data_IF_934201731675
#
_entry.id   IF_934201731675
#
_cell.length_a   1.000
_cell.length_b   1.000
_cell.length_c   1.000
_cell.angle_alpha   90.00
_cell.angle_beta   90.00
_cell.angle_gamma   90.00
#
_symmetry.space_group_name_H-M   'P 1'
#
loop_
_entity.id
_entity.type
_entity.pdbx_description
1 polymer ?
#
# COMPACT_ATOMS: atom_id res chain seq x y z
N UNK A 1 -62.83 41.95 26.23
CA UNK A 1 -62.61 40.46 26.48
C UNK A 1 -62.66 38.92 25.35
N UNK A 2 -62.13 38.66 25.43
CA UNK A 2 -61.30 38.11 24.40
C UNK A 2 -62.57 36.85 24.07
N UNK A 3 -62.66 36.58 22.94
CA UNK A 3 -61.46 35.86 21.45
C UNK A 3 -62.38 36.04 20.33
N UNK A 4 -61.47 35.24 19.34
CA UNK A 4 -61.90 35.17 17.96
C UNK A 4 -61.06 34.01 17.35
N UNK A 5 -61.92 32.59 17.29
CA UNK A 5 -61.39 32.30 16.09
C UNK A 5 -59.99 31.93 15.41
N UNK A 6 -59.76 30.76 15.49
CA UNK A 6 -59.17 29.50 14.41
C UNK A 6 -59.51 29.70 13.20
N UNK A 7 -58.34 29.19 12.24
CA UNK A 7 -57.65 29.16 11.33
C UNK A 7 -56.04 29.28 10.74
N UNK A 8 -55.27 28.85 11.00
CA UNK A 8 -54.90 27.24 9.89
C UNK A 8 -53.88 28.06 8.72
N UNK A 9 -52.66 27.73 8.82
CA UNK A 9 -52.02 28.34 7.60
C UNK A 9 -50.92 26.80 8.14
N UNK A 10 -50.90 25.97 8.23
CA UNK A 10 -49.28 24.73 7.95
C UNK A 10 -48.54 25.43 6.91
N UNK A 11 -47.28 25.91 7.12
CA UNK A 11 -46.55 26.34 5.94
C UNK A 11 -44.90 25.79 6.16
N UNK A 12 -45.05 24.51 5.83
CA UNK A 12 -44.16 23.37 5.19
C UNK A 12 -42.33 24.14 5.50
N UNK A 13 -41.78 24.58 6.41
CA UNK A 13 -40.45 25.01 5.88
C UNK A 13 -39.32 23.70 6.16
N UNK A 14 -39.62 22.88 4.67
CA UNK A 14 -38.65 21.66 4.31
C UNK A 14 -38.11 22.27 3.25
N UNK A 15 -36.63 22.13 2.36
CA UNK A 15 -36.10 22.80 1.82
C UNK A 15 -35.20 23.55 2.42
N UNK A 16 -33.29 23.67 2.46
CA UNK A 16 -32.55 22.18 2.20
C UNK A 16 -31.54 22.94 2.33
N UNK A 17 -31.31 21.27 3.47
CA UNK A 17 -29.65 21.63 3.98
C UNK A 17 -28.93 20.91 2.08
N UNK A 18 -28.39 22.13 2.33
CA UNK A 18 -27.45 21.66 1.14
C UNK A 18 -26.48 20.88 1.80
N UNK A 19 -25.98 19.40 1.65
CA UNK A 19 -24.89 18.67 2.06
C UNK A 19 -24.15 19.44 1.29
N UNK A 20 -23.34 20.46 1.69
CA UNK A 20 -21.87 20.70 0.98
C UNK A 20 -20.97 19.55 1.92
N UNK A 21 -20.96 18.60 1.04
CA UNK A 21 -19.30 17.85 1.56
C UNK A 21 -18.80 18.60 0.94
N UNK A 22 -18.12 19.10 2.01
CA UNK A 22 -16.63 19.38 2.22
C UNK A 22 -15.81 18.50 1.63
N UNK A 23 -15.50 18.39 0.53
CA UNK A 23 -14.15 17.71 -0.51
C UNK A 23 -13.10 18.41 0.56
N UNK A 24 -12.77 17.41 1.67
CA UNK A 24 -11.09 17.80 2.20
C UNK A 24 -9.93 18.00 1.39
N UNK A 25 -9.73 18.95 1.01
CA UNK A 25 -8.25 19.24 -0.03
C UNK A 25 -7.37 18.05 0.36
N UNK A 26 -7.18 17.24 -0.72
CA UNK A 26 -6.34 16.13 -0.45
C UNK A 26 -4.94 16.92 -0.73
N UNK A 27 -4.38 17.09 0.69
CA UNK A 27 -2.91 17.69 0.79
C UNK A 27 -2.54 16.87 0.62
N UNK A 28 -1.97 15.73 -0.13
CA UNK A 28 -1.07 14.69 -0.38
C UNK A 28 0.51 15.34 -0.53
N UNK A 29 1.41 15.56 0.04
CA UNK A 29 2.46 16.36 -0.11
C UNK A 29 3.09 15.06 -0.60
N UNK A 30 3.55 14.38 -1.75
CA UNK A 30 4.81 13.87 -2.00
C UNK A 30 6.25 14.17 -1.69
N UNK A 31 6.12 14.01 -1.12
CA UNK A 31 8.43 14.70 -0.53
C UNK A 31 8.54 13.58 -1.64
N UNK A 32 8.63 14.48 -3.06
CA UNK A 32 9.79 13.81 -4.03
C UNK A 32 11.42 13.43 -3.56
N UNK A 33 11.62 13.19 -2.58
CA UNK A 33 12.97 12.90 -1.89
C UNK A 33 13.40 11.96 -3.28
N UNK A 34 13.77 12.25 -4.42
CA UNK A 34 14.62 12.28 -5.55
C UNK A 34 16.40 11.91 -5.13
N UNK A 35 16.44 11.92 -3.71
CA UNK A 35 17.77 11.31 -2.96
C UNK A 35 17.57 9.85 -2.60
N UNK A 36 17.94 9.28 -3.41
CA UNK A 36 18.58 7.67 -2.95
C UNK A 36 19.29 7.71 -1.19
N UNK A 37 18.60 8.33 -0.64
CA UNK A 37 19.90 8.39 0.49
C UNK A 37 20.36 6.87 0.95
N UNK A 38 21.69 6.98 0.88
CA UNK A 38 22.62 5.85 1.46
C UNK A 38 22.79 6.18 2.71
N UNK A 39 21.48 6.22 3.85
CA UNK A 39 20.88 5.92 4.53
C UNK A 39 20.32 4.63 4.49
N UNK A 40 21.13 3.73 4.20
CA UNK A 40 20.80 2.33 4.78
C UNK A 40 19.71 2.37 6.64
N UNK A 41 18.62 2.71 6.02
CA UNK A 41 17.88 1.93 7.09
C UNK A 41 18.35 0.46 7.14
N UNK A 42 20.01 0.06 7.73
CA UNK A 42 19.88 -1.25 7.91
C UNK A 42 19.16 -2.01 8.07
N UNK A 43 18.25 -2.49 6.87
CA UNK A 43 17.08 -3.50 7.05
C UNK A 43 18.38 -4.57 7.12
N UNK A 44 18.83 -4.71 8.27
CA UNK A 44 19.57 -5.99 8.99
C UNK A 44 18.63 -7.32 8.57
N UNK A 45 19.38 -7.96 7.14
CA UNK A 45 19.33 -9.25 6.66
C UNK A 45 20.20 -9.99 7.07
N UNK A 46 20.00 -10.41 8.43
CA UNK A 46 21.34 -11.11 8.97
C UNK A 46 21.15 -12.31 8.04
N UNK A 47 22.26 -12.34 7.25
CA UNK A 47 22.61 -13.78 6.10
C UNK A 47 22.84 -14.77 7.41
N UNK A 48 22.09 -15.25 7.97
CA UNK A 48 22.76 -16.44 8.54
C UNK A 48 22.16 -17.66 7.84
N UNK A 49 23.52 -17.66 6.93
CA UNK A 49 23.55 -19.34 7.11
C UNK A 49 23.33 -20.14 8.20
N UNK A 50 22.10 -20.60 8.52
CA UNK A 50 21.80 -21.29 9.37
C UNK A 50 21.03 -22.54 9.47
N UNK A 51 21.16 -24.02 9.18
CA UNK A 51 20.44 -24.75 8.86
C UNK A 51 19.64 -25.18 10.36
N UNK A 52 18.75 -24.75 10.51
CA UNK A 52 17.87 -24.69 11.93
C UNK A 52 16.24 -23.85 11.64
N UNK A 53 15.73 -24.36 10.93
CA UNK A 53 14.01 -24.05 11.21
C UNK A 53 13.27 -21.79 11.29
N UNK A 54 14.52 -21.32 11.05
CA UNK A 54 14.33 -19.67 11.45
C UNK A 54 13.14 -19.51 10.48
N UNK A 55 12.58 -18.69 11.21
CA UNK A 55 11.29 -18.43 10.75
C UNK A 55 11.38 -17.37 9.47
N UNK A 56 10.70 -17.73 8.21
CA UNK A 56 11.53 -16.95 7.13
C UNK A 56 10.65 -16.20 6.98
N UNK A 57 10.64 -14.93 6.69
CA UNK A 57 9.97 -13.36 6.18
C UNK A 57 9.48 -13.62 5.40
N UNK A 58 7.80 -13.70 4.97
CA UNK A 58 7.13 -13.97 4.26
C UNK A 58 5.78 -12.91 4.13
N UNK A 59 4.94 -12.57 3.25
CA UNK A 59 4.01 -12.13 2.87
C UNK A 59 2.48 -12.82 4.18
N UNK A 60 2.36 -11.74 4.49
CA UNK A 60 1.36 -12.17 5.32
C UNK A 60 -0.07 -11.64 5.19
N UNK A 61 -0.49 -10.69 5.03
CA UNK A 61 -1.48 -10.20 4.32
C UNK A 61 -1.38 -8.69 3.42
N UNK A 62 -2.71 -8.26 2.89
CA UNK A 62 -2.58 -6.97 2.13
C UNK A 62 -3.95 -6.48 2.24
N UNK A 63 -4.01 -5.16 1.79
CA UNK A 63 -5.15 -4.42 1.74
C UNK A 63 -5.16 -3.05 1.07
N UNK A 64 -6.24 -2.97 0.16
CA UNK A 64 -6.19 -2.12 -0.75
C UNK A 64 -7.46 -0.75 -0.37
N UNK A 65 -6.27 0.86 -0.25
CA UNK A 65 -7.06 1.85 -0.16
C UNK A 65 -7.08 2.76 -1.37
N UNK A 66 -7.62 3.55 -1.25
CA UNK A 66 -8.04 5.12 -1.96
C UNK A 66 -7.50 5.66 -1.20
N UNK A 67 -6.44 6.81 -1.21
CA UNK A 67 -6.17 8.01 0.07
C UNK A 67 -6.70 9.06 -0.73
N UNK A 68 -6.90 9.39 -1.89
CA UNK A 68 -7.50 9.82 -2.60
C UNK A 68 -8.56 9.34 -4.44
N UNK A 69 -9.31 10.14 -5.03
CA UNK A 69 -10.41 9.54 -5.81
C UNK A 69 -9.24 9.00 -7.28
N UNK A 70 -8.04 9.04 -7.23
CA UNK A 70 -7.32 9.03 -8.42
C UNK A 70 -5.80 8.13 -7.49
N UNK A 71 -6.09 8.13 -6.51
CA UNK A 71 -4.42 7.85 -5.42
C UNK A 71 -4.91 6.32 -4.93
N UNK A 72 -4.84 5.08 -5.70
CA UNK A 72 -4.88 3.80 -4.92
C UNK A 72 -3.52 3.08 -3.78
N UNK A 73 -3.32 3.01 -3.02
CA UNK A 73 -2.28 2.70 -2.59
C UNK A 73 -2.71 0.88 -1.41
N UNK A 74 -2.02 0.21 -1.48
CA UNK A 74 -1.83 -0.77 -0.96
C UNK A 74 -1.01 -1.48 0.36
N UNK A 75 -1.39 -1.28 1.15
CA UNK A 75 -1.05 -1.61 2.49
C UNK A 75 -0.95 -3.00 2.51
N UNK A 76 0.61 -3.57 2.83
CA UNK A 76 0.81 -4.56 2.95
C UNK A 76 1.77 -5.27 4.32
N UNK A 77 1.58 -6.52 4.98
CA UNK A 77 2.09 -7.22 5.80
C UNK A 77 3.00 -7.98 6.10
N UNK A 78 3.69 -8.21 5.96
CA UNK A 78 4.49 -9.41 6.26
C UNK A 78 6.03 -9.73 7.03
N UNK A 79 6.23 -10.91 7.25
CA UNK A 79 6.97 -11.23 8.63
C UNK A 79 6.67 -12.63 9.20
N UNK A 80 7.12 -12.88 10.63
CA UNK A 80 6.79 -14.18 10.81
C UNK A 80 6.38 -14.64 12.00
N UNK A 81 6.38 -15.91 12.81
CA UNK A 81 5.48 -15.75 13.84
C UNK A 81 6.24 -14.45 15.18
N UNK A 82 7.39 -14.04 14.91
CA UNK A 82 7.78 -13.09 15.90
C UNK A 82 7.88 -11.62 16.06
N UNK A 83 8.08 -11.35 14.68
CA UNK A 83 8.36 -9.94 14.15
C UNK A 83 7.23 -9.73 12.69
N UNK A 84 6.27 -8.47 12.79
CA UNK A 84 5.74 -8.29 11.65
C UNK A 84 5.72 -7.16 11.18
N UNK A 85 6.24 -6.61 9.97
CA UNK A 85 6.53 -5.40 9.46
C UNK A 85 5.31 -5.00 8.03
N UNK A 86 5.24 -3.77 7.89
CA UNK A 86 4.31 -2.99 7.32
C UNK A 86 4.85 -2.24 6.14
N UNK A 87 4.73 -2.19 5.35
CA UNK A 87 5.19 -1.54 4.34
C UNK A 87 3.54 -1.03 3.28
N UNK A 88 3.96 0.11 2.83
CA UNK A 88 2.78 0.86 1.62
C UNK A 88 3.15 1.11 0.39
N UNK A 89 2.35 0.24 -0.94
CA UNK A 89 2.98 0.01 -2.28
C UNK A 89 1.81 1.22 -2.66
N UNK A 90 2.70 2.07 -3.57
CA UNK A 90 1.31 2.93 -4.71
C UNK A 90 1.37 2.01 -5.53
N UNK A 91 0.17 2.29 -6.11
CA UNK A 91 -1.17 1.25 -6.90
C UNK A 91 -1.80 0.25 -6.51
N UNK A 92 -2.14 -0.71 -7.06
CA UNK A 92 -3.69 -1.65 -6.77
C UNK A 92 -2.60 -3.29 -6.95
N UNK A 93 -1.79 -3.84 -5.88
CA UNK A 93 -1.31 -5.12 -5.68
C UNK A 93 -1.64 -6.05 -5.19
N UNK A 94 -3.15 -6.02 -5.22
CA UNK A 94 -3.86 -7.46 -5.12
C UNK A 94 -3.45 -8.64 -5.68
N UNK A 95 -3.02 -8.54 -6.71
CA UNK A 95 -2.61 -9.78 -7.49
C UNK A 95 -1.11 -10.69 -6.93
N UNK A 96 -0.22 -9.57 -6.33
CA UNK A 96 1.00 -10.08 -5.91
C UNK A 96 0.75 -10.59 -4.42
N UNK A 97 -0.44 -10.77 -3.55
CA UNK A 97 -0.29 -11.41 -2.24
C UNK A 97 0.37 -12.65 -1.68
N UNK A 98 1.05 -13.29 -2.61
CA UNK A 98 2.15 -14.26 -2.39
C UNK A 98 3.24 -14.10 -2.49
N UNK A 99 3.73 -12.79 -2.78
CA UNK A 99 5.00 -12.25 -3.00
C UNK A 99 5.35 -11.11 -2.13
N UNK A 100 4.32 -10.14 -2.15
CA UNK A 100 4.23 -8.46 -1.91
C UNK A 100 5.02 -8.54 -0.44
N UNK A 101 6.06 -8.14 -0.89
CA UNK A 101 6.98 -7.26 0.38
C UNK A 101 8.52 -6.80 -0.73
N UNK A 102 8.71 -5.37 0.46
CA UNK A 102 10.33 -5.37 0.16
C UNK A 102 11.67 -6.08 -0.53
N UNK A 103 12.22 -5.66 -1.00
CA UNK A 103 13.55 -6.76 -1.19
C UNK A 103 14.59 -5.89 -2.07
N UNK A 104 15.57 -6.31 -1.57
CA UNK A 104 16.89 -5.55 -2.49
C UNK A 104 17.12 -6.13 -3.45
N UNK A 105 17.16 -5.58 -4.77
CA UNK A 105 17.77 -6.67 -5.94
C UNK A 105 18.86 -7.02 -6.02
N UNK A 106 20.12 -6.64 -5.29
CA UNK A 106 20.85 -7.54 -5.07
C UNK A 106 21.17 -8.69 -4.29
N UNK A 107 20.35 -8.76 -3.85
CA UNK A 107 20.29 -10.04 -2.56
C UNK A 107 18.54 -10.68 -2.62
N UNK A 108 18.17 -10.73 -3.93
CA UNK A 108 16.69 -11.48 -4.70
C UNK A 108 16.28 -12.69 -3.27
N UNK A 109 17.61 -13.64 -3.24
CA UNK A 109 16.53 -14.43 -2.52
C UNK A 109 15.45 -15.01 -1.44
N UNK A 110 15.28 -13.69 -0.91
CA UNK A 110 14.07 -13.89 0.44
C UNK A 110 12.65 -13.37 -0.71
N UNK A 111 13.03 -13.06 -2.00
CA UNK A 111 11.54 -13.19 -2.65
C UNK A 111 11.61 -14.57 -3.38
N UNK A 112 12.61 -14.94 -4.06
CA UNK A 112 12.87 -16.56 -4.82
C UNK A 112 12.51 -17.43 -4.12
N UNK A 113 12.61 -17.54 -2.43
CA UNK A 113 12.35 -18.37 -1.82
C UNK A 113 11.19 -19.00 -1.18
N UNK A 114 10.35 -18.01 -1.76
CA UNK A 114 8.46 -17.57 -1.58
C UNK A 114 8.13 -18.92 -1.55
N UNK A 115 8.42 -19.45 -2.90
CA UNK A 115 7.71 -21.12 -3.53
C UNK A 115 6.52 -20.89 -3.56
N UNK A 116 5.69 -20.48 -3.46
CA UNK A 116 4.04 -20.65 -3.62
C UNK A 116 3.66 -19.76 -4.46
N UNK A 117 4.32 -18.62 -5.27
CA UNK A 117 4.08 -17.94 -6.37
C UNK A 117 4.93 -17.17 -7.40
N UNK A 118 5.67 -17.88 -7.96
CA UNK A 118 6.97 -17.68 -8.98
C UNK A 118 8.12 -16.38 -8.29
N UNK A 119 8.04 -15.82 -7.15
CA UNK A 119 8.09 -14.66 -6.81
C UNK A 119 9.60 -14.45 -7.71
N UNK A 120 9.55 -12.60 -7.42
CA UNK A 120 10.78 -12.20 -7.93
C UNK A 120 11.23 -10.93 -7.48
N UNK A 121 12.36 -10.43 -7.17
CA UNK A 121 12.90 -9.23 -7.00
C UNK A 121 12.50 -7.52 -8.07
N UNK A 122 11.82 -7.08 -8.23
CA UNK A 122 11.96 -6.30 -9.24
C UNK A 122 12.03 -4.63 -8.83
N UNK A 123 12.84 -4.07 -9.20
CA UNK A 123 14.09 -2.63 -8.80
C UNK A 123 12.88 -2.08 -9.04
N UNK A 124 12.91 -0.68 -8.44
CA UNK A 124 12.33 0.49 -9.17
C UNK A 124 12.98 1.19 -10.18
N UNK A 125 12.60 2.21 -10.80
CA UNK A 125 13.04 2.72 -11.82
C UNK A 125 14.31 3.52 -11.27
N UNK A 126 14.02 4.77 -10.51
CA UNK A 126 14.04 5.63 -9.76
C UNK A 126 15.27 5.09 -8.46
N UNK A 127 15.30 4.62 -8.24
CA UNK A 127 16.19 3.55 -7.01
C UNK A 127 16.30 2.29 -7.47
N UNK A 128 17.42 1.58 -7.80
CA UNK A 128 17.50 0.22 -8.19
C UNK A 128 18.03 -0.59 -7.40
N UNK A 129 18.34 -0.15 -5.95
CA UNK A 129 19.21 -0.73 -5.24
C UNK A 129 17.77 -1.36 -3.80
N UNK A 130 16.25 -0.49 -4.39
CA UNK A 130 15.15 -0.99 -3.77
C UNK A 130 14.18 -1.44 -4.40
N UNK A 131 13.37 -2.67 -4.27
CA UNK A 131 12.86 -3.87 -5.18
C UNK A 131 11.25 -3.79 -4.29
N UNK A 132 10.50 -4.83 -4.91
CA UNK A 132 9.24 -5.46 -4.29
C UNK A 132 9.35 -6.63 -5.34
N UNK A 133 9.37 -7.24 -4.07
CA UNK A 133 9.08 -9.23 -4.34
C UNK A 133 7.65 -9.13 -4.94
N UNK A 134 7.76 -9.59 -6.46
CA UNK A 134 6.34 -9.74 -7.18
C UNK A 134 6.45 -10.61 -7.78
N UNK A 135 5.09 -11.65 -8.24
CA UNK A 135 4.66 -12.58 -9.13
C UNK A 135 5.09 -12.30 -10.73
N UNK A 136 5.65 -13.32 -11.50
CA UNK A 136 6.02 -13.05 -12.43
C UNK A 136 4.77 -12.62 -13.37
N UNK A 137 3.90 -13.59 -13.66
CA UNK A 137 2.65 -13.33 -14.64
C UNK A 137 1.49 -12.18 -14.37
N UNK A 138 1.65 -11.47 -13.36
CA UNK A 138 0.60 -10.45 -12.55
C UNK A 138 1.18 -9.12 -12.91
N UNK A 139 0.29 -8.19 -13.70
CA UNK A 139 0.90 -6.84 -13.98
C UNK A 139 0.86 -6.24 -12.37
N UNK A 140 1.92 -5.53 -12.61
CA UNK A 140 2.81 -4.50 -11.42
C UNK A 140 1.60 -3.36 -11.24
N UNK A 141 1.44 -2.89 -9.90
CA UNK A 141 0.62 -2.23 -9.35
C UNK A 141 0.62 -0.92 -9.73
N UNK A 142 1.83 -0.10 -10.36
CA UNK A 142 1.98 0.98 -10.50
C UNK A 142 3.23 1.09 -11.42
N UNK A 143 3.46 1.78 -12.14
CA UNK A 143 4.35 2.23 -13.62
C UNK A 143 6.20 2.62 -12.87
N UNK A 144 6.36 2.71 -11.05
CA UNK A 144 7.66 2.97 -10.95
C UNK A 144 8.84 1.81 -10.91
N UNK A 145 8.34 0.97 -11.30
CA UNK A 145 9.55 -0.31 -11.39
C UNK A 145 9.41 -1.09 -13.11
N UNK A 146 10.48 -1.47 -13.43
CA UNK A 146 11.17 -1.79 -14.40
C UNK A 146 10.52 -3.25 -15.27
N UNK A 147 9.64 -2.97 -15.66
CA UNK A 147 8.73 -4.12 -16.24
C UNK A 147 9.79 -5.24 -17.10
N UNK A 148 10.54 -4.72 -17.79
CA UNK A 148 11.66 -5.90 -18.40
C UNK A 148 12.32 -6.67 -17.66
N UNK A 149 11.83 -6.97 -16.55
CA UNK A 149 12.19 -8.20 -15.62
C UNK A 149 11.19 -9.12 -15.32
N UNK A 150 9.92 -9.47 -15.62
CA UNK A 150 8.55 -10.20 -15.67
C UNK A 150 8.62 -10.97 -16.77
#
# INVERSE_FOLDING_TARGET
MAFSKVILFTSLMAFHLSLIFAEQPCNFQFEDTNYCHDNSSEYDYSEEEDDNNEASIKPLNLTVINVCENITVTNATYGNNETVYHSEFMGNWTGHSKCLMPCNPSYPTPCTSLGAGDCICIPRLDCPNVGVCAMKTVPLGNCDYNISRL
#
